data_IF_392299257807
#
_entry.id   IF_392299257807
#
_cell.length_a   1.000
_cell.length_b   1.000
_cell.length_c   1.000
_cell.angle_alpha   90.00
_cell.angle_beta   90.00
_cell.angle_gamma   90.00
#
_symmetry.space_group_name_H-M   'P 1'
#
loop_
_entity.id
_entity.type
_entity.pdbx_description
1 polymer ?
#
# COMPACT_ATOMS: atom_id res chain seq x y z
N UNK A 1 -9.06 27.91 25.67
CA UNK A 1 -8.61 27.41 24.55
C UNK A 1 -7.95 28.59 23.57
N UNK A 2 -6.33 29.37 23.77
CA UNK A 2 -5.70 29.65 22.79
C UNK A 2 -5.06 29.03 22.23
N UNK A 3 -4.23 27.19 22.42
CA UNK A 3 -3.97 26.76 21.29
C UNK A 3 -4.64 26.05 20.52
N UNK A 4 -5.64 25.46 20.93
CA UNK A 4 -6.21 24.30 20.05
C UNK A 4 -6.35 24.39 18.56
N UNK A 5 -6.25 25.82 17.85
CA UNK A 5 -6.02 25.77 16.73
C UNK A 5 -4.78 25.34 16.31
N UNK A 6 -3.91 25.73 16.90
CA UNK A 6 -2.45 25.28 16.46
C UNK A 6 -2.21 23.76 16.95
N UNK A 7 -2.80 23.36 17.67
CA UNK A 7 -2.63 21.81 17.94
C UNK A 7 -3.18 21.20 17.08
N UNK A 8 -4.90 21.46 17.05
CA UNK A 8 -5.58 20.96 15.39
C UNK A 8 -4.59 21.27 14.52
N UNK A 9 -4.21 22.16 13.82
CA UNK A 9 -3.72 22.16 12.61
C UNK A 9 -2.03 21.78 13.06
N UNK A 10 -1.51 21.10 13.69
CA UNK A 10 -0.18 20.10 13.88
C UNK A 10 -0.94 19.08 13.71
N UNK A 11 -1.55 18.55 14.53
CA UNK A 11 -1.86 16.77 14.05
C UNK A 11 -3.25 16.84 12.78
N UNK A 12 -3.51 17.74 12.43
CA UNK A 12 -4.30 17.53 11.10
C UNK A 12 -3.30 17.69 10.03
N UNK A 13 -1.77 18.33 10.07
CA UNK A 13 -1.42 17.96 9.03
C UNK A 13 -0.33 16.70 8.95
N UNK A 14 0.05 16.28 10.30
CA UNK A 14 0.39 15.28 10.62
C UNK A 14 -0.28 14.13 9.81
N UNK A 15 -1.75 14.19 10.26
CA UNK A 15 -2.47 12.91 9.80
C UNK A 15 -2.53 12.89 8.36
N UNK A 16 -2.87 14.08 7.63
CA UNK A 16 -2.77 14.15 6.20
C UNK A 16 -1.42 13.54 6.04
N UNK A 17 -0.10 14.09 5.81
CA UNK A 17 1.29 13.36 5.63
C UNK A 17 1.35 11.61 5.90
N UNK A 18 0.79 11.05 6.95
CA UNK A 18 0.50 10.07 7.20
C UNK A 18 -0.59 9.01 5.90
N UNK A 19 -1.76 9.77 6.07
CA UNK A 19 -2.37 9.10 5.10
C UNK A 19 -1.87 9.30 3.42
N UNK A 20 -0.70 10.35 3.31
CA UNK A 20 -0.70 10.69 2.08
C UNK A 20 0.29 9.66 2.18
N UNK A 21 0.94 9.45 2.78
CA UNK A 21 2.26 8.08 2.81
C UNK A 21 1.67 6.53 2.25
N UNK A 22 0.57 6.46 3.39
CA UNK A 22 -0.41 5.33 3.14
C UNK A 22 -0.94 4.93 1.81
N UNK A 23 -1.60 6.25 1.17
CA UNK A 23 -1.90 6.16 0.02
C UNK A 23 -1.13 5.43 -1.32
N UNK A 24 -0.03 6.48 -1.06
CA UNK A 24 1.19 6.63 -2.47
C UNK A 24 1.96 5.04 -2.13
N UNK A 25 1.94 4.44 -1.04
CA UNK A 25 2.23 2.76 -1.16
C UNK A 25 0.98 1.85 -1.52
N UNK A 26 0.08 2.36 -1.35
CA UNK A 26 -1.38 1.58 -1.93
C UNK A 26 -0.80 1.80 -3.34
N UNK A 27 -1.19 2.90 -3.81
CA UNK A 27 -0.96 2.96 -5.20
C UNK A 27 0.14 2.33 -6.03
N UNK A 28 1.44 2.42 -5.78
CA UNK A 28 2.55 2.02 -6.31
C UNK A 28 2.48 0.04 -5.67
N UNK A 29 1.95 -0.04 -4.98
CA UNK A 29 1.25 -1.59 -4.70
C UNK A 29 0.48 -1.99 -5.66
N UNK A 30 -0.20 -1.05 -5.72
CA UNK A 30 -1.32 -1.55 -6.82
C UNK A 30 -0.97 -1.55 -8.27
N UNK A 31 0.18 -1.05 -8.74
CA UNK A 31 0.99 -0.61 -10.18
C UNK A 31 1.76 -2.63 -10.12
N UNK A 32 1.93 -2.42 -8.55
CA UNK A 32 2.59 -4.37 -8.72
C UNK A 32 1.97 -5.13 -9.13
N UNK A 33 0.86 -4.99 -8.66
CA UNK A 33 0.16 -6.00 -8.74
C UNK A 33 -0.58 -5.97 -10.13
N UNK A 34 -0.78 -4.64 -11.25
CA UNK A 34 -1.18 -5.21 -12.27
C UNK A 34 -0.35 -6.11 -13.35
N UNK A 35 1.07 -5.89 -13.22
CA UNK A 35 1.99 -6.04 -13.46
C UNK A 35 2.39 -7.76 -13.38
N UNK A 36 1.95 -8.46 -11.87
CA UNK A 36 1.72 -9.78 -11.53
C UNK A 36 0.35 -10.40 -12.34
N UNK A 37 -0.34 -9.76 -12.47
CA UNK A 37 -1.45 -10.19 -13.36
C UNK A 37 -0.97 -10.14 -14.55
N UNK A 38 -0.61 -9.58 -15.15
CA UNK A 38 0.13 -10.02 -16.57
C UNK A 38 1.02 -10.94 -16.74
N UNK A 39 1.64 -11.21 -15.85
CA UNK A 39 2.41 -12.62 -16.00
C UNK A 39 1.87 -13.56 -15.88
N UNK A 40 1.10 -13.78 -14.69
CA UNK A 40 -0.12 -14.77 -14.53
C UNK A 40 -0.66 -15.09 -15.58
N UNK A 41 -1.52 -14.27 -16.35
CA UNK A 41 -2.14 -14.24 -17.38
C UNK A 41 -1.40 -15.02 -19.15
N UNK A 42 0.11 -14.65 -18.81
CA UNK A 42 0.87 -15.03 -20.04
C UNK A 42 1.52 -16.69 -19.62
N UNK A 43 0.87 -17.06 -18.39
CA UNK A 43 1.58 -18.84 -17.70
C UNK A 43 2.17 -18.54 -16.95
N UNK A 44 2.95 -17.35 -16.66
CA UNK A 44 4.58 -17.55 -15.83
C UNK A 44 4.01 -17.18 -14.42
N UNK A 45 3.81 -18.68 -13.83
CA UNK A 45 3.59 -18.95 -12.40
C UNK A 45 5.03 -18.63 -11.37
N UNK A 46 4.81 -17.73 -10.05
CA UNK A 46 5.87 -17.41 -9.08
C UNK A 46 6.42 -18.72 -8.60
N UNK A 47 7.77 -18.62 -8.95
CA UNK A 47 8.04 -19.97 -8.45
C UNK A 47 8.01 -19.87 -6.53
N UNK A 48 7.34 -18.61 -6.52
CA UNK A 48 7.14 -18.47 -4.67
C UNK A 48 6.09 -18.30 -4.36
N UNK A 49 5.08 -18.96 -5.38
CA UNK A 49 3.77 -19.24 -4.75
C UNK A 49 3.40 -20.41 -3.50
N UNK A 50 3.06 -19.41 -2.36
CA UNK A 50 2.86 -19.66 -1.08
C UNK A 50 1.78 -21.31 -1.01
N UNK A 51 0.68 -21.32 -2.39
CA UNK A 51 0.15 -22.56 -2.42
C UNK A 51 0.49 -23.65 -2.82
N UNK A 52 2.23 -23.86 -3.41
CA UNK A 52 3.18 -24.65 -3.16
C UNK A 52 3.57 -25.41 -1.88
N UNK A 53 3.50 -24.44 -1.01
CA UNK A 53 4.17 -24.74 0.30
C UNK A 53 2.98 -25.24 1.36
N UNK A 54 2.10 -24.98 0.95
CA UNK A 54 0.40 -25.85 1.34
C UNK A 54 0.46 -27.08 0.93
N UNK A 55 0.85 -27.46 -0.39
CA UNK A 55 0.81 -28.85 -1.14
C UNK A 55 2.19 -30.04 -0.59
N UNK A 56 3.12 -29.28 0.84
CA UNK A 56 3.64 -30.30 1.10
C UNK A 56 3.36 -30.70 2.40
#
# INVERSE_FOLDING_TARGET
MKYAFYIGTAYGLTAAAILFMVFWIWLEGRARQKELKALEAAGIRRRSDPSTEKAL
#
